data_IF_271779552214
#
_entry.id   IF_271779552214
#
_cell.length_a   1.000
_cell.length_b   1.000
_cell.length_c   1.000
_cell.angle_alpha   90.00
_cell.angle_beta   90.00
_cell.angle_gamma   90.00
#
_symmetry.space_group_name_H-M   'P 1'
#
loop_
_entity.id
_entity.type
_entity.pdbx_description
1 polymer ?
#
# COMPACT_ATOMS: atom_id res chain seq x y z
N UNK A 1 5.00 -15.47 -9.03
CA UNK A 1 4.46 -13.90 -7.63
C UNK A 1 4.15 -13.05 -8.42
N UNK A 2 3.11 -12.72 -8.61
CA UNK A 2 2.84 -11.24 -9.55
C UNK A 2 2.96 -10.14 -8.82
N UNK A 3 3.74 -9.41 -8.28
CA UNK A 3 4.18 -7.85 -7.70
C UNK A 3 2.73 -7.38 -8.09
N UNK A 4 1.92 -7.35 -7.42
CA UNK A 4 0.65 -6.56 -6.86
C UNK A 4 0.86 -5.27 -6.51
N UNK A 5 0.80 -4.23 -6.99
CA UNK A 5 0.30 -2.84 -6.16
C UNK A 5 0.00 -2.66 -5.03
N UNK A 6 -0.15 -1.54 -4.03
CA UNK A 6 -1.33 -1.45 -3.07
C UNK A 6 -2.28 -1.33 -3.50
N UNK A 7 -2.45 -0.15 -4.72
CA UNK A 7 -3.94 0.19 -5.38
C UNK A 7 -4.21 -1.31 -6.51
N UNK A 8 -3.87 -1.84 -6.50
CA UNK A 8 -4.54 -2.78 -7.32
C UNK A 8 -5.06 -3.81 -6.14
N UNK A 9 -4.53 -4.31 -5.28
CA UNK A 9 -4.82 -4.98 -4.14
C UNK A 9 -6.36 -4.34 -3.65
N UNK A 10 -6.42 -3.56 -3.54
CA UNK A 10 -7.74 -2.64 -2.90
C UNK A 10 -8.60 -2.90 -3.65
N UNK A 11 -8.29 -2.50 -5.27
CA UNK A 11 -9.50 -3.02 -6.43
C UNK A 11 -9.77 -4.44 -6.20
N UNK A 12 -8.75 -5.21 -6.28
CA UNK A 12 -9.08 -6.94 -5.91
C UNK A 12 -10.19 -6.98 -4.76
N UNK A 13 -10.04 -6.47 -3.73
CA UNK A 13 -10.58 -6.28 -2.23
C UNK A 13 -12.05 -6.13 -2.82
N UNK A 14 -12.08 -4.76 -3.01
CA UNK A 14 -13.08 -4.28 -3.81
C UNK A 14 -14.38 -4.48 -4.37
N UNK A 15 -13.82 -5.01 -5.27
CA UNK A 15 -14.29 -6.02 -6.63
C UNK A 15 -14.86 -7.63 -5.73
N UNK A 16 -14.34 -8.39 -5.48
CA UNK A 16 -14.50 -9.35 -4.47
C UNK A 16 -15.61 -8.93 -3.64
N UNK A 17 -16.08 -8.00 -3.04
CA UNK A 17 -16.93 -7.64 -2.23
C UNK A 17 -17.96 -6.84 -2.35
N UNK A 18 -17.48 -7.27 -4.02
CA UNK A 18 -19.01 -6.22 -4.93
C UNK A 18 -19.28 -5.10 -4.85
N UNK A 19 -18.20 -4.05 -4.13
CA UNK A 19 -18.24 -2.71 -3.72
C UNK A 19 -18.41 -1.85 -4.54
N UNK A 20 -19.31 -1.13 -5.21
CA UNK A 20 -19.11 0.37 -6.11
C UNK A 20 -18.75 0.59 -6.22
N UNK A 21 -17.35 1.48 -6.84
CA UNK A 21 -16.48 2.44 -6.37
C UNK A 21 -17.16 3.87 -6.12
N UNK A 22 -18.43 4.32 -6.77
CA UNK A 22 -19.08 5.60 -6.39
C UNK A 22 -19.22 5.35 -4.59
N UNK A 23 -19.71 4.12 -4.05
CA UNK A 23 -20.01 3.94 -2.67
C UNK A 23 -18.90 4.47 -1.51
N UNK A 24 -17.82 4.10 -2.45
CA UNK A 24 -15.98 3.38 -1.67
C UNK A 24 -15.77 5.28 -1.85
N UNK A 25 -15.84 5.72 -2.72
CA UNK A 25 -15.45 7.37 -2.62
C UNK A 25 -16.15 8.06 -2.08
N UNK A 26 -17.37 8.04 -2.05
CA UNK A 26 -18.45 8.82 -1.07
C UNK A 26 -18.23 8.75 0.41
N UNK A 27 -17.38 7.44 0.75
CA UNK A 27 -17.63 6.87 2.47
C UNK A 27 -16.27 7.98 2.57
N UNK A 28 -15.13 7.55 1.91
CA UNK A 28 -14.02 8.25 2.06
C UNK A 28 -14.10 9.65 2.02
N UNK A 29 -15.27 10.23 1.29
CA UNK A 29 -15.37 11.84 0.95
C UNK A 29 -13.72 12.59 -0.05
N UNK A 30 -13.91 11.40 -1.41
CA UNK A 30 -12.98 12.01 -2.14
C UNK A 30 -13.86 11.86 -3.41
N UNK A 31 -13.35 12.44 -4.80
CA UNK A 31 -14.01 11.83 -5.87
C UNK A 31 -13.92 10.94 -6.07
N UNK A 32 -14.74 10.25 -7.24
CA UNK A 32 -14.67 8.97 -8.05
C UNK A 32 -13.25 8.54 -8.65
N UNK A 33 -12.95 9.44 -9.31
CA UNK A 33 -11.80 9.77 -10.07
C UNK A 33 -10.46 9.61 -9.50
N UNK A 34 -10.43 9.70 -8.19
CA UNK A 34 -9.41 9.78 -7.23
C UNK A 34 -8.80 8.89 -7.11
N UNK A 35 -10.00 7.94 -6.24
CA UNK A 35 -10.63 6.41 -5.69
C UNK A 35 -9.85 5.33 -7.36
N UNK A 36 -10.36 5.60 -8.35
CA UNK A 36 -9.64 5.33 -9.73
C UNK A 36 -8.78 4.80 -9.51
N UNK A 37 -7.95 6.29 -9.58
CA UNK A 37 -6.80 6.48 -9.92
C UNK A 37 -5.81 5.50 -8.81
N UNK A 38 -6.16 5.60 -7.47
CA UNK A 38 -5.54 5.46 -6.73
C UNK A 38 -5.22 3.42 -7.13
N UNK A 39 -6.26 2.89 -7.47
CA UNK A 39 -6.87 1.48 -7.55
C UNK A 39 -6.01 1.31 -8.82
N UNK A 40 -5.22 2.49 -9.59
CA UNK A 40 -4.49 1.61 -10.79
C UNK A 40 -2.89 1.87 -10.60
N UNK A 41 -2.10 2.39 -9.37
CA UNK A 41 -1.50 3.28 -8.99
C UNK A 41 -1.03 4.62 -9.68
N UNK A 42 -1.76 5.09 -10.21
CA UNK A 42 -1.67 6.51 -10.91
C UNK A 42 -1.79 7.93 -10.06
N UNK A 43 -2.18 7.29 -8.74
CA UNK A 43 -2.08 8.58 -7.26
C UNK A 43 -1.84 7.56 -6.23
N UNK A 44 -0.66 8.18 -5.86
CA UNK A 44 -0.25 7.94 -4.59
C UNK A 44 -1.55 7.93 -3.01
N UNK A 45 -1.29 6.81 -3.00
CA UNK A 45 -2.43 5.87 -1.70
C UNK A 45 -1.50 7.00 -0.34
N UNK A 46 -2.74 7.64 0.58
CA UNK A 46 -1.41 7.79 2.07
C UNK A 46 -1.63 6.68 2.81
N UNK A 47 -1.09 6.71 3.85
CA UNK A 47 -1.30 5.80 4.94
C UNK A 47 -2.82 5.50 5.52
N UNK A 48 -3.13 6.83 5.77
CA UNK A 48 -4.73 6.91 6.28
C UNK A 48 -5.58 6.21 5.75
N UNK A 49 -5.16 6.89 4.01
CA UNK A 49 -6.42 5.52 3.25
C UNK A 49 -6.34 4.52 2.95
N UNK A 50 -5.33 3.91 3.68
CA UNK A 50 -4.89 2.17 3.83
C UNK A 50 -5.81 2.01 5.12
N UNK A 51 -5.64 2.65 6.02
CA UNK A 51 -6.53 2.51 7.27
C UNK A 51 -7.65 2.58 6.66
N UNK A 52 -8.55 3.37 6.69
CA UNK A 52 -9.67 3.81 6.40
C UNK A 52 -10.25 2.63 5.59
N UNK A 53 -9.56 2.41 4.63
CA UNK A 53 -9.82 0.85 3.16
C UNK A 53 -9.71 -0.57 3.61
N UNK A 54 -8.99 -0.68 5.26
CA UNK A 54 -9.00 -1.59 6.10
C UNK A 54 -10.07 -1.93 6.53
N UNK A 55 -10.83 -1.16 7.07
CA UNK A 55 -11.89 -0.71 7.72
C UNK A 55 -13.16 -1.28 7.16
N UNK A 56 -13.20 -0.27 6.07
CA UNK A 56 -14.62 -0.43 5.03
C UNK A 56 -14.31 -1.59 4.50
N UNK A 57 -13.45 -2.38 4.20
CA UNK A 57 -13.30 -3.23 3.40
C UNK A 57 -13.80 -4.51 4.65
N UNK A 58 -13.29 -4.62 5.81
CA UNK A 58 -13.00 -4.98 6.85
C UNK A 58 -11.81 -6.87 6.26
N UNK A 59 -10.87 -6.09 6.52
CA UNK A 59 -9.57 -6.71 5.85
C UNK A 59 -8.54 -6.16 6.75
N UNK A 60 -7.34 -7.72 6.12
CA UNK A 60 -6.15 -7.24 7.64
C UNK A 60 -5.10 -6.22 7.09
N UNK A 61 -5.65 -5.12 7.65
CA UNK A 61 -4.08 -4.10 7.87
C UNK A 61 -3.42 -3.82 7.97
N UNK A 62 -2.31 -5.54 8.41
CA UNK A 62 -1.38 -5.25 8.33
C UNK A 62 -0.93 -5.71 7.38
N UNK A 63 -1.64 -6.68 6.64
CA UNK A 63 -0.93 -7.60 5.32
C UNK A 63 -1.14 -5.76 4.24
N UNK A 64 -2.30 -5.03 3.98
CA UNK A 64 -2.39 -3.66 3.23
C UNK A 64 -1.13 -2.83 3.22
N UNK A 65 -0.29 -2.27 4.85
CA UNK A 65 0.72 -1.85 5.35
C UNK A 65 1.98 -2.17 4.47
N UNK A 66 1.84 -3.89 4.63
CA UNK A 66 2.93 -4.25 4.43
C UNK A 66 3.48 -3.99 2.41
N UNK A 67 2.11 -4.30 1.97
CA UNK A 67 1.92 -3.51 0.38
C UNK A 67 2.28 -2.38 -0.12
N UNK A 68 1.58 -1.42 0.92
CA UNK A 68 2.30 0.00 1.43
C UNK A 68 3.55 0.88 1.21
N UNK A 69 4.18 -0.02 2.32
CA UNK A 69 5.66 -0.12 2.30
C UNK A 69 6.33 -0.29 1.38
N UNK A 70 6.33 -1.60 1.34
CA UNK A 70 6.68 -1.89 -0.51
C UNK A 70 6.77 -1.25 -1.26
N UNK A 71 5.49 -0.44 -2.00
CA UNK A 71 5.40 0.45 -2.63
C UNK A 71 6.00 1.46 -2.33
N UNK A 72 6.46 1.90 -1.58
CA UNK A 72 7.16 3.33 -0.57
C UNK A 72 8.11 2.92 -0.68
N UNK A 73 8.89 2.02 -0.61
CA UNK A 73 9.81 1.53 -0.63
C UNK A 73 10.71 1.42 -2.48
N UNK A 74 10.24 0.59 -2.59
CA UNK A 74 10.28 0.65 -4.08
C UNK A 74 10.27 2.31 -5.14
N UNK A 75 9.05 3.33 -4.28
CA UNK A 75 9.40 4.28 -5.14
C UNK A 75 10.75 4.83 -5.23
N UNK A 76 10.89 4.70 -4.22
CA UNK A 76 12.22 5.59 -3.48
C UNK A 76 13.74 5.29 -4.43
N UNK A 77 14.00 3.92 -4.27
CA UNK A 77 14.82 2.99 -4.77
C UNK A 77 15.16 2.52 -6.17
N UNK A 78 13.96 2.46 -6.75
CA UNK A 78 13.78 1.84 -7.88
C UNK A 78 14.98 2.74 -9.06
N UNK A 79 15.44 4.11 -8.84
CA UNK A 79 15.92 4.10 -10.17
C UNK A 79 17.34 4.71 -9.05
N UNK A 80 17.96 4.09 -8.41
CA UNK A 80 19.41 4.20 -7.45
C UNK A 80 19.83 3.24 -7.66
N UNK A 81 21.41 3.37 -9.06
CA UNK A 81 21.93 2.28 -9.19
C UNK A 81 22.30 1.35 -8.01
N UNK A 82 22.37 1.89 -7.12
CA UNK A 82 23.17 1.46 -5.65
C UNK A 82 21.73 0.71 -4.95
N UNK A 83 20.11 1.03 -5.32
CA UNK A 83 19.17 0.92 -4.31
C UNK A 83 18.96 -0.87 -3.83
N UNK A 84 19.26 -1.75 -4.70
CA UNK A 84 18.67 -3.17 -4.15
C UNK A 84 20.29 -3.52 -3.01
N UNK A 85 21.12 -2.96 -2.80
CA UNK A 85 22.33 -3.11 -2.12
C UNK A 85 21.95 -2.33 -0.87
N UNK A 86 21.14 -1.01 -0.72
CA UNK A 86 20.68 -0.17 0.10
C UNK A 86 19.29 -0.58 1.05
N UNK A 87 18.91 -1.64 -0.47
CA UNK A 87 17.53 -2.29 0.72
C UNK A 87 18.28 -3.61 1.80
N UNK A 88 18.93 -4.12 1.02
CA UNK A 88 19.77 -5.09 2.07
C UNK A 88 20.75 -4.44 3.45
N UNK A 89 21.32 -3.88 3.25
CA UNK A 89 21.93 -3.27 4.00
C UNK A 89 21.02 -2.52 5.24
N UNK A 90 19.62 -1.93 4.79
CA UNK A 90 18.23 -1.65 5.94
C UNK A 90 17.95 -2.75 6.45
N UNK A 91 17.40 -4.24 5.84
CA UNK A 91 16.86 -4.82 6.21
C UNK A 91 18.43 -5.42 7.60
N UNK A 92 19.26 -5.79 7.47
CA UNK A 92 20.14 -6.03 8.44
C UNK A 92 20.26 -4.77 9.55
N UNK A 93 19.65 -3.22 9.36
CA UNK A 93 19.81 -2.56 10.27
C UNK A 93 18.79 -2.57 11.48
N UNK A 94 17.20 -2.97 10.62
CA UNK A 94 15.92 -3.42 11.31
C UNK A 94 16.51 -4.37 12.30
N UNK A 95 17.07 -5.43 11.67
CA UNK A 95 16.95 -6.41 12.57
C UNK A 95 17.92 -6.23 13.70
N UNK A 96 19.21 -6.12 13.22
CA UNK A 96 19.80 -5.14 14.59
C UNK A 96 19.31 -3.98 15.58
N UNK A 97 18.59 -3.48 15.03
CA UNK A 97 17.82 -1.95 15.70
C UNK A 97 16.89 -2.93 17.11
N UNK A 98 16.04 -3.91 16.45
CA UNK A 98 15.08 -4.84 17.50
C UNK A 98 15.66 -5.50 18.21
N UNK A 99 16.58 -6.06 18.26
CA UNK A 99 17.48 -6.93 18.74
C UNK A 99 17.95 -5.99 20.54
N UNK A 100 18.42 -4.69 19.95
CA UNK A 100 19.05 -3.71 20.93
C UNK A 100 17.83 -3.13 21.54
N UNK A 101 16.33 -3.05 21.28
CA UNK A 101 15.39 -2.58 22.13
C UNK A 101 14.24 -3.45 22.78
N UNK A 102 14.53 -4.87 22.60
CA UNK A 102 13.83 -5.90 23.35
C UNK A 102 14.69 -6.39 24.48
#
# INVERSE_FOLDING_TARGET
MLIITIGERLRQIREQKKLPLRRIAQILNIDISILSKMERGERKITKEIVFKLAGIYNYDTDELLVLFLSDKILLEIKNEELGEKALKITEKRIKSFKIKNA
#
